data_IF_646020534548
#
_entry.id   IF_646020534548
#
_cell.length_a   1.000
_cell.length_b   1.000
_cell.length_c   1.000
_cell.angle_alpha   90.00
_cell.angle_beta   90.00
_cell.angle_gamma   90.00
#
_symmetry.space_group_name_H-M   'P 1'
#
loop_
_entity.id
_entity.type
_entity.pdbx_description
1 polymer ?
#
# COMPACT_ATOMS: atom_id res chain seq x y z
N UNK A 1 39.21 5.84 13.29
CA UNK A 1 38.72 6.30 12.34
C UNK A 1 37.48 5.40 11.73
N UNK A 2 37.31 3.85 12.49
CA UNK A 2 36.73 3.08 11.72
C UNK A 2 35.43 2.97 12.66
N UNK A 3 34.97 3.99 13.93
CA UNK A 3 33.75 3.85 14.50
C UNK A 3 32.93 4.44 13.45
N UNK A 4 33.06 6.33 13.46
CA UNK A 4 32.55 6.96 12.35
C UNK A 4 32.19 6.52 10.90
N UNK A 5 32.47 5.42 10.69
CA UNK A 5 32.47 4.48 9.20
C UNK A 5 31.20 3.79 9.98
N UNK A 6 30.90 2.83 10.96
CA UNK A 6 29.99 1.81 11.21
C UNK A 6 28.66 3.10 11.41
N UNK A 7 29.27 4.17 12.03
CA UNK A 7 27.91 4.51 12.59
C UNK A 7 27.36 5.34 11.17
N UNK A 8 27.62 5.68 10.30
CA UNK A 8 27.02 6.17 8.93
C UNK A 8 26.41 4.87 7.94
N UNK A 9 27.29 3.76 8.32
CA UNK A 9 26.68 3.00 7.58
C UNK A 9 24.85 2.10 8.36
N UNK A 10 25.01 2.37 9.89
CA UNK A 10 23.78 2.35 10.83
C UNK A 10 22.56 3.13 10.24
N UNK A 11 23.28 4.16 10.08
CA UNK A 11 22.21 5.77 9.95
C UNK A 11 21.66 5.18 8.33
N UNK A 12 22.34 5.28 7.37
CA UNK A 12 22.11 5.14 6.08
C UNK A 12 21.09 3.68 6.01
N UNK A 13 21.19 2.57 6.56
CA UNK A 13 20.60 1.35 6.90
C UNK A 13 19.24 1.69 6.89
N UNK A 14 18.95 2.73 8.41
CA UNK A 14 17.96 2.84 9.08
C UNK A 14 17.03 3.72 8.25
N UNK A 15 17.47 4.67 7.78
CA UNK A 15 17.00 5.82 6.71
C UNK A 15 16.31 4.88 5.79
N UNK A 16 16.86 3.78 4.46
CA UNK A 16 16.23 3.08 4.01
C UNK A 16 15.62 2.24 3.97
N UNK A 17 15.37 1.26 5.22
CA UNK A 17 14.54 0.82 5.91
C UNK A 17 13.07 1.48 6.00
N UNK A 18 13.10 2.49 6.81
CA UNK A 18 12.03 2.97 7.00
C UNK A 18 11.23 4.10 5.72
N UNK A 19 11.93 4.09 4.55
CA UNK A 19 11.49 4.16 3.54
C UNK A 19 10.72 3.55 2.97
N UNK A 20 11.39 1.97 2.70
CA UNK A 20 10.75 1.03 2.48
C UNK A 20 9.60 0.25 3.13
N UNK A 21 9.14 0.65 4.39
CA UNK A 21 8.21 0.60 5.31
C UNK A 21 7.37 1.44 4.63
N UNK A 22 8.17 2.61 4.77
CA UNK A 22 6.70 4.19 4.17
C UNK A 22 5.94 3.85 3.00
N UNK A 23 6.80 2.86 1.87
CA UNK A 23 6.48 2.37 0.31
C UNK A 23 5.51 1.50 0.44
N UNK A 24 5.73 0.74 1.06
CA UNK A 24 4.67 -1.17 1.43
C UNK A 24 3.31 -0.27 2.04
N UNK A 25 3.07 0.91 2.48
CA UNK A 25 2.54 1.71 3.80
C UNK A 25 1.21 1.90 3.35
N UNK A 26 1.24 2.30 1.87
CA UNK A 26 0.49 3.23 1.31
C UNK A 26 -0.76 2.82 0.90
N UNK A 27 -1.48 1.85 1.80
CA UNK A 27 -2.46 1.54 1.90
C UNK A 27 -3.61 3.01 1.22
N UNK A 28 -3.23 3.47 0.26
CA UNK A 28 -4.10 4.11 -0.97
C UNK A 28 -5.41 3.80 -1.37
N UNK A 29 -6.43 3.45 -0.87
CA UNK A 29 -7.82 2.93 -1.47
C UNK A 29 -7.71 3.70 -2.54
N UNK A 30 -7.65 3.08 -3.78
CA UNK A 30 -7.98 3.71 -5.19
C UNK A 30 -9.83 3.15 -5.37
N UNK A 31 -10.05 4.38 -6.01
CA UNK A 31 -11.57 4.04 -6.59
C UNK A 31 -10.90 3.75 -7.36
N UNK A 32 -11.91 2.80 -7.95
CA UNK A 32 -12.22 2.34 -9.74
C UNK A 32 -13.00 2.58 -10.38
N UNK A 33 -13.97 3.69 -9.91
CA UNK A 33 -15.79 4.02 -10.23
C UNK A 33 -16.15 2.99 -10.88
N UNK A 34 -15.96 1.67 -10.36
CA UNK A 34 -16.93 0.64 -10.57
C UNK A 34 -18.72 1.08 -9.65
N UNK A 35 -19.42 0.40 -10.00
CA UNK A 35 -20.88 0.90 -9.05
C UNK A 35 -21.19 -0.82 -8.69
N UNK A 36 -21.38 -0.63 -7.49
CA UNK A 36 -21.73 -1.73 -6.67
C UNK A 36 -22.79 -1.34 -5.52
N UNK A 37 -23.44 -2.57 -4.70
CA UNK A 37 -24.16 -2.61 -4.09
C UNK A 37 -23.92 -3.68 -2.84
N UNK A 38 -22.62 -3.84 -2.56
CA UNK A 38 -21.97 -5.39 -2.55
C UNK A 38 -20.49 -5.49 -2.41
N UNK A 39 -20.33 -5.34 -0.97
CA UNK A 39 -18.46 -5.56 -1.30
C UNK A 39 -18.29 -6.70 -2.24
N UNK A 40 -18.62 -8.01 -2.62
CA UNK A 40 -18.55 -8.95 -3.33
C UNK A 40 -18.17 -8.14 -4.95
N UNK A 41 -18.77 -7.50 -5.07
CA UNK A 41 -18.67 -6.93 -6.66
C UNK A 41 -17.67 -6.51 -6.90
N UNK A 42 -16.89 -5.85 -5.80
CA UNK A 42 -15.32 -5.33 -5.72
C UNK A 42 -14.49 -6.55 -5.56
N UNK A 43 -14.28 -7.40 -5.41
CA UNK A 43 -13.65 -8.54 -5.20
C UNK A 43 -12.50 -8.35 -6.26
N UNK A 44 -13.17 -8.96 -7.53
CA UNK A 44 -13.11 -9.84 -9.13
C UNK A 44 -12.00 -8.31 -9.50
N UNK A 45 -12.47 -6.98 -9.51
CA UNK A 45 -12.47 -6.10 -9.93
C UNK A 45 -11.03 -5.30 -9.31
N UNK A 46 -11.06 -5.27 -8.20
CA UNK A 46 -9.94 -5.54 -7.33
C UNK A 46 -8.84 -6.07 -7.65
N UNK A 47 -8.77 -7.71 -7.23
CA UNK A 47 -8.15 -8.25 -7.60
C UNK A 47 -7.31 -8.65 -9.14
N UNK A 48 -7.84 -8.06 -10.38
CA UNK A 48 -7.59 -7.98 -11.50
C UNK A 48 -6.10 -7.03 -11.67
N UNK A 49 -6.48 -6.06 -10.76
CA UNK A 49 -5.47 -4.65 -10.66
C UNK A 49 -4.67 -5.06 -9.55
N UNK A 50 -4.58 -6.03 -9.02
CA UNK A 50 -3.51 -6.72 -8.15
C UNK A 50 -3.72 -6.57 -6.48
N UNK A 51 -4.80 -5.67 -6.13
CA UNK A 51 -5.41 -5.10 -4.77
C UNK A 51 -5.49 -6.69 -3.94
N UNK A 52 -5.44 -7.06 -2.66
CA UNK A 52 -5.94 -8.25 -2.04
C UNK A 52 -7.46 -7.57 -1.72
N UNK A 53 -8.18 -6.43 -1.79
CA UNK A 53 -9.31 -6.54 -0.77
C UNK A 53 -10.01 -5.27 -1.53
N UNK A 54 -11.58 -5.64 -2.03
CA UNK A 54 -12.45 -4.53 -2.30
C UNK A 54 -13.50 -4.14 -1.70
N UNK A 55 -13.50 -3.44 -1.13
CA UNK A 55 -15.26 -2.57 -0.57
C UNK A 55 -15.49 -1.74 -1.36
N UNK A 56 -17.22 -1.82 -1.15
CA UNK A 56 -18.04 -0.77 -1.55
C UNK A 56 -18.33 0.55 -0.50
N UNK A 57 -18.43 1.40 -0.73
CA UNK A 57 -18.47 2.73 -0.26
C UNK A 57 -19.24 3.74 -1.38
N UNK A 58 -20.31 4.10 -0.94
CA UNK A 58 -20.85 5.39 -1.88
C UNK A 58 -21.27 5.05 -2.60
N UNK A 59 -21.65 3.51 -3.35
CA UNK A 59 -21.95 3.00 -4.24
C UNK A 59 -20.99 2.53 -5.54
N UNK A 60 -19.79 3.14 -4.85
CA UNK A 60 -18.64 3.06 -6.01
C UNK A 60 -17.31 1.98 -4.83
N UNK A 61 -17.22 1.07 -5.76
CA UNK A 61 -15.59 0.23 -5.34
C UNK A 61 -14.44 1.27 -5.24
N UNK A 62 -14.26 0.76 -3.95
CA UNK A 62 -12.38 0.76 -3.66
C UNK A 62 -11.69 -0.18 -3.34
N UNK A 63 -10.40 0.00 -4.10
CA UNK A 63 -9.63 -1.36 -3.59
C UNK A 63 -8.43 -0.96 -2.90
N UNK A 64 -7.65 -2.04 -2.01
CA UNK A 64 -6.93 -1.85 -1.03
C UNK A 64 -5.84 -3.05 -1.13
#
# INVERSE_FOLDING_TARGET
MVENLACVYVTFFLIFLLSIVIAQGTTENVNIHLYCFTDIQCFDPCEIRGFATGICMEFECWCR
#
